data_IF_093388403588
#
_entry.id   IF_093388403588
#
_cell.length_a   1.000
_cell.length_b   1.000
_cell.length_c   1.000
_cell.angle_alpha   90.00
_cell.angle_beta   90.00
_cell.angle_gamma   90.00
#
_symmetry.space_group_name_H-M   'P 1'
#
loop_
_entity.id
_entity.type
_entity.pdbx_description
1 polymer ?
#
# COMPACT_ATOMS: atom_id res chain seq x y z
N UNK A 1 -18.12 59.19 -20.96
CA UNK A 1 -18.16 58.40 -19.70
C UNK A 1 -18.18 56.29 -19.83
N UNK A 2 -18.48 55.95 -20.88
CA UNK A 2 -18.47 54.44 -21.01
C UNK A 2 -17.27 54.05 -21.55
N UNK A 3 -16.22 54.84 -21.85
CA UNK A 3 -14.44 54.50 -22.47
C UNK A 3 -13.93 53.74 -21.10
N UNK A 4 -14.10 54.49 -19.96
CA UNK A 4 -13.41 54.41 -18.68
C UNK A 4 -13.16 53.37 -17.84
N UNK A 5 -14.20 52.45 -18.51
CA UNK A 5 -14.40 51.07 -17.55
C UNK A 5 -14.46 50.09 -18.72
N UNK A 6 -14.84 49.78 -19.74
CA UNK A 6 -13.94 48.99 -20.61
C UNK A 6 -12.88 48.53 -20.60
N UNK A 7 -11.97 49.35 -20.85
CA UNK A 7 -10.63 48.64 -20.51
C UNK A 7 -10.16 47.86 -19.11
N UNK A 8 -10.32 48.40 -18.03
CA UNK A 8 -10.32 47.75 -17.10
C UNK A 8 -10.95 46.36 -16.64
N UNK A 9 -12.36 46.24 -17.07
CA UNK A 9 -12.91 45.05 -17.54
C UNK A 9 -12.00 44.26 -18.56
N UNK A 10 -11.92 44.39 -19.74
CA UNK A 10 -10.93 43.36 -20.52
C UNK A 10 -9.68 43.16 -20.24
N UNK A 11 -9.08 44.13 -19.37
CA UNK A 11 -7.45 43.65 -18.96
C UNK A 11 -7.88 42.64 -18.11
N UNK A 12 -9.30 42.44 -16.99
CA UNK A 12 -9.50 41.42 -15.73
C UNK A 12 -9.91 40.15 -16.48
N UNK A 13 -10.55 40.43 -17.74
CA UNK A 13 -11.08 38.95 -18.28
C UNK A 13 -9.29 38.59 -19.16
N UNK A 14 -8.69 39.34 -19.78
CA UNK A 14 -7.55 38.65 -20.21
C UNK A 14 -6.77 38.01 -19.08
N UNK A 15 -6.65 38.62 -17.73
CA UNK A 15 -5.90 37.90 -17.01
C UNK A 15 -6.80 36.66 -16.46
N UNK A 16 -8.07 36.44 -16.29
CA UNK A 16 -8.61 35.27 -15.32
C UNK A 16 -8.52 34.45 -16.63
N UNK A 17 -8.69 34.64 -17.86
CA UNK A 17 -8.05 33.52 -19.36
C UNK A 17 -7.04 32.88 -19.15
N UNK A 18 -5.54 33.94 -18.80
CA UNK A 18 -4.74 33.54 -18.73
C UNK A 18 -4.17 32.45 -17.78
N UNK A 19 -5.14 33.11 -16.53
CA UNK A 19 -4.78 31.93 -15.18
C UNK A 19 -5.08 30.45 -15.28
N UNK A 20 -6.56 30.66 -16.09
CA UNK A 20 -7.11 29.69 -16.49
C UNK A 20 -6.19 28.79 -17.15
N UNK A 21 -5.76 29.67 -17.94
CA UNK A 21 -5.22 28.39 -19.01
C UNK A 21 -3.77 28.08 -18.69
N UNK A 22 -3.08 28.64 -17.64
CA UNK A 22 -2.03 28.39 -16.94
C UNK A 22 -2.23 27.01 -15.94
N UNK A 23 -3.29 27.23 -15.14
CA UNK A 23 -3.66 26.23 -14.33
C UNK A 23 -4.34 24.95 -14.88
N UNK A 24 -4.52 24.90 -15.96
CA UNK A 24 -5.53 23.68 -16.60
C UNK A 24 -3.56 22.86 -17.34
N UNK A 25 -3.03 23.80 -17.94
CA UNK A 25 -1.85 23.40 -18.81
C UNK A 25 -0.60 22.77 -17.43
N UNK A 26 -0.83 23.45 -16.14
CA UNK A 26 0.06 22.96 -15.04
C UNK A 26 -0.52 21.54 -14.49
N UNK A 27 -1.83 21.36 -14.24
CA UNK A 27 -2.56 20.49 -14.29
C UNK A 27 -2.21 19.08 -15.48
N UNK A 28 -2.20 19.26 -16.25
CA UNK A 28 -1.88 18.42 -17.07
C UNK A 28 -0.69 17.76 -17.20
N UNK A 29 0.37 18.75 -16.85
CA UNK A 29 1.57 18.03 -16.69
C UNK A 29 1.85 17.59 -15.30
N UNK A 30 1.26 17.34 -14.19
CA UNK A 30 1.32 17.12 -12.91
C UNK A 30 0.79 15.95 -13.31
N UNK A 31 0.20 15.74 -13.68
CA UNK A 31 -0.89 14.26 -14.05
C UNK A 31 -0.07 13.35 -14.85
N UNK A 32 0.30 13.85 -15.71
CA UNK A 32 1.66 13.05 -16.24
C UNK A 32 2.66 12.80 -16.13
N UNK A 33 3.36 13.71 -14.81
CA UNK A 33 4.48 13.40 -13.95
C UNK A 33 3.72 12.34 -12.88
N UNK A 34 2.88 12.49 -12.29
CA UNK A 34 2.44 11.51 -11.33
C UNK A 34 2.35 10.31 -12.16
N UNK A 35 1.47 10.30 -13.13
CA UNK A 35 1.53 8.87 -13.63
C UNK A 35 2.84 8.11 -13.95
N UNK A 36 3.75 9.00 -14.72
CA UNK A 36 5.37 8.54 -14.60
C UNK A 36 6.21 8.14 -13.20
N UNK A 37 5.91 9.00 -12.58
CA UNK A 37 6.46 8.14 -11.20
C UNK A 37 5.56 6.65 -10.70
N UNK A 38 4.53 7.26 -10.58
CA UNK A 38 3.51 5.94 -10.21
C UNK A 38 4.45 4.45 -11.27
N UNK A 39 4.67 4.62 -12.23
CA UNK A 39 4.96 3.17 -13.18
C UNK A 39 6.44 3.19 -12.67
N UNK A 40 7.21 4.52 -12.49
CA UNK A 40 8.42 3.58 -12.10
C UNK A 40 8.46 3.47 -10.55
N UNK A 41 7.68 3.41 -9.47
CA UNK A 41 7.35 2.59 -8.62
C UNK A 41 7.23 1.26 -8.92
N UNK A 42 6.43 1.19 -9.67
CA UNK A 42 5.63 0.01 -10.37
C UNK A 42 7.06 -1.33 -11.27
N UNK A 43 7.67 -0.20 -11.73
CA UNK A 43 8.82 -1.11 -12.20
C UNK A 43 10.00 -1.10 -11.35
N UNK A 44 9.85 -0.65 -10.02
CA UNK A 44 11.07 -0.86 -9.42
C UNK A 44 10.78 -2.18 -8.53
N UNK A 45 9.46 -2.01 -7.94
CA UNK A 45 9.41 -2.80 -7.32
C UNK A 45 9.22 -4.62 -7.76
N UNK A 46 8.46 -4.39 -9.01
CA UNK A 46 8.15 -5.75 -9.76
C UNK A 46 9.26 -5.63 -11.07
N UNK A 47 10.75 -5.63 -10.94
CA UNK A 47 11.92 -5.81 -12.00
C UNK A 47 11.68 -7.15 -13.00
N UNK A 48 11.75 -6.41 -14.26
CA UNK A 48 11.71 -7.30 -15.34
C UNK A 48 10.20 -7.07 -16.06
N UNK A 49 9.05 -6.26 -15.58
CA UNK A 49 7.59 -5.93 -15.98
C UNK A 49 7.88 -4.12 -16.13
N UNK A 50 7.22 -4.16 -17.28
CA UNK A 50 7.35 -2.76 -18.05
C UNK A 50 6.22 -2.15 -18.28
N UNK A 51 5.00 -3.20 -18.21
CA UNK A 51 3.84 -2.46 -18.39
C UNK A 51 3.02 -3.50 -17.67
N UNK A 52 2.00 -2.57 -16.99
CA UNK A 52 0.99 -2.92 -15.68
C UNK A 52 -0.49 -2.81 -16.50
N UNK A 53 -1.72 -3.76 -16.14
CA UNK A 53 -3.03 -3.83 -16.30
C UNK A 53 -3.18 -3.58 -14.86
N UNK A 54 -4.05 -2.77 -14.70
CA UNK A 54 -5.28 -2.84 -13.68
C UNK A 54 -6.20 -3.95 -13.83
N UNK A 55 -6.37 -4.50 -12.76
CA UNK A 55 -7.05 -6.21 -12.92
C UNK A 55 -8.62 -5.72 -12.36
N UNK A 56 -9.83 -5.60 -11.99
CA UNK A 56 -10.29 -5.57 -10.67
C UNK A 56 -10.37 -6.22 -9.81
N UNK A 57 -10.00 -5.94 -8.70
CA UNK A 57 -10.54 -6.97 -7.60
C UNK A 57 -12.03 -7.41 -7.12
N UNK A 58 -12.72 -8.66 -7.30
CA UNK A 58 -14.28 -8.82 -6.65
C UNK A 58 -13.95 -9.52 -5.69
N UNK A 59 -12.85 -9.87 -5.07
CA UNK A 59 -12.69 -11.06 -3.78
C UNK A 59 -13.29 -10.47 -2.74
N UNK A 60 -13.23 -11.33 -1.67
CA UNK A 60 -13.74 -11.00 -0.63
C UNK A 60 -12.47 -10.45 0.80
N UNK A 61 -11.80 -10.90 0.21
CA UNK A 61 -10.56 -9.82 1.07
C UNK A 61 -10.50 -8.22 1.29
N UNK A 62 -11.16 -8.44 2.36
CA UNK A 62 -10.82 -6.70 2.14
C UNK A 62 -10.01 -5.66 2.38
N UNK A 63 -8.83 -6.31 2.45
CA UNK A 63 -6.97 -5.68 2.40
C UNK A 63 -6.64 -5.38 1.25
N UNK A 64 -7.05 -6.16 0.15
CA UNK A 64 -6.92 -5.72 -0.84
C UNK A 64 -7.80 -4.37 -2.09
N UNK A 65 -6.99 -3.69 -2.14
CA UNK A 65 -7.97 -2.35 -3.31
C UNK A 65 -7.37 -2.70 -4.35
N UNK A 66 -6.49 -2.61 -4.93
CA UNK A 66 -6.53 -2.60 -6.38
C UNK A 66 -5.14 -3.75 -6.86
N UNK A 67 -5.50 -4.87 -8.25
CA UNK A 67 -4.19 -5.27 -8.27
C UNK A 67 -4.19 -4.78 -9.84
N UNK A 68 -2.59 -4.97 -9.94
CA UNK A 68 -1.99 -4.29 -10.92
C UNK A 68 -0.77 -5.73 -11.56
N UNK A 69 -1.31 -6.09 -12.88
CA UNK A 69 -0.68 -7.16 -13.31
C UNK A 69 0.13 -6.88 -14.28
N UNK A 70 1.84 -7.26 -13.91
CA UNK A 70 2.89 -7.29 -14.97
C UNK A 70 3.36 -8.59 -15.13
N UNK A 71 4.05 -8.49 -16.41
CA UNK A 71 4.93 -9.74 -17.34
C UNK A 71 5.19 -11.02 -16.18
N UNK A 72 5.84 -10.33 -14.97
CA UNK A 72 6.31 -11.75 -14.23
C UNK A 72 5.98 -11.86 -12.73
N UNK A 73 4.85 -11.03 -12.12
CA UNK A 73 4.05 -11.32 -11.40
C UNK A 73 2.87 -9.56 -11.08
N UNK A 74 2.70 -9.74 -10.17
CA UNK A 74 1.67 -8.36 -9.86
C UNK A 74 2.23 -7.70 -8.78
N UNK A 75 1.45 -6.21 -8.38
CA UNK A 75 1.49 -5.80 -7.21
C UNK A 75 -0.04 -4.88 -6.94
N UNK A 76 0.04 -5.77 -5.68
CA UNK A 76 -1.19 -5.44 -5.03
C UNK A 76 -1.20 -4.60 -4.07
N UNK A 77 -1.94 -3.63 -4.87
CA UNK A 77 -1.76 -2.27 -3.66
C UNK A 77 -3.07 -2.91 -2.38
N UNK A 78 -2.39 -2.82 -0.93
CA UNK A 78 -3.15 -3.46 0.36
C UNK A 78 -3.35 -2.25 0.84
N UNK A 79 -4.51 -1.96 2.03
CA UNK A 79 -5.03 -1.55 2.82
C UNK A 79 -5.14 -2.16 3.85
N UNK A 80 -4.94 -1.45 5.16
CA UNK A 80 -4.91 -2.12 6.32
C UNK A 80 -4.92 -0.89 7.58
N UNK A 81 -5.66 -1.27 9.19
CA UNK A 81 -5.40 -0.69 10.22
C UNK A 81 -4.56 -1.18 11.18
N UNK A 82 -3.40 -0.05 11.47
CA UNK A 82 -2.10 -0.12 12.34
C UNK A 82 -2.69 0.09 13.51
N UNK A 83 -1.73 0.92 14.20
CA UNK A 83 -2.63 1.47 15.73
C UNK A 83 -2.99 2.54 15.60
N UNK A 84 -2.73 3.57 14.95
CA UNK A 84 -3.21 4.84 15.12
C UNK A 84 -4.18 5.16 13.82
N UNK A 85 -4.01 4.14 12.56
CA UNK A 85 -4.85 4.57 11.30
C UNK A 85 -4.59 3.67 10.36
N UNK A 86 -5.14 3.98 9.39
CA UNK A 86 -4.72 2.91 7.83
C UNK A 86 -3.44 3.54 7.13
N UNK A 87 -3.10 2.18 7.09
CA UNK A 87 -1.96 2.12 6.57
C UNK A 87 -2.14 1.07 5.00
N UNK A 88 -1.52 2.03 3.86
CA UNK A 88 -1.87 1.72 2.45
C UNK A 88 -0.19 1.02 2.02
N UNK A 89 -0.13 -0.14 1.39
CA UNK A 89 0.94 -0.60 0.77
C UNK A 89 0.75 -0.97 -0.50
N UNK A 90 2.17 -0.90 -1.22
CA UNK A 90 2.36 -1.70 -2.62
C UNK A 90 3.12 -2.71 -2.24
N UNK A 91 2.46 -4.28 -2.45
CA UNK A 91 3.74 -5.29 -2.59
C UNK A 91 3.62 -6.41 -3.93
N UNK A 92 4.82 -6.46 -4.22
CA UNK A 92 4.66 -7.43 -5.45
C UNK A 92 5.54 -8.63 -5.10
N UNK A 93 4.47 -9.12 -5.84
CA UNK A 93 4.73 -10.83 -5.53
C UNK A 93 4.87 -11.47 -7.30
N UNK A 94 5.80 -12.23 -7.08
CA UNK A 94 6.37 -13.08 -8.39
C UNK A 94 4.93 -13.61 -9.01
N UNK A 95 4.74 -14.76 -10.17
CA UNK A 95 4.06 -15.55 -10.26
C UNK A 95 4.19 -16.90 -9.59
N UNK A 96 5.41 -16.94 -9.09
CA UNK A 96 5.63 -17.79 -7.86
C UNK A 96 5.09 -17.91 -6.51
N UNK A 97 4.38 -16.83 -6.06
CA UNK A 97 4.02 -16.24 -5.00
C UNK A 97 5.08 -15.34 -4.14
N UNK A 98 6.79 -15.70 -4.21
CA UNK A 98 7.63 -14.98 -3.94
C UNK A 98 7.43 -13.28 -3.69
N UNK A 99 7.13 -12.68 -2.66
CA UNK A 99 7.78 -11.28 -2.54
C UNK A 99 9.12 -10.95 -2.74
N UNK A 100 9.02 -9.84 -3.96
CA UNK A 100 10.07 -9.30 -4.74
C UNK A 100 9.92 -7.90 -3.83
N UNK A 101 9.60 -7.27 -3.18
CA UNK A 101 9.14 -5.53 -3.34
C UNK A 101 8.21 -5.54 -2.16
N UNK A 102 8.20 -4.32 -1.98
CA UNK A 102 7.11 -3.66 -0.89
C UNK A 102 7.34 -1.94 -0.70
N UNK A 103 6.16 -1.22 -0.62
CA UNK A 103 6.84 -0.34 -0.19
C UNK A 103 4.88 0.46 0.51
N UNK A 104 5.34 1.63 1.40
CA UNK A 104 4.48 2.02 2.39
C UNK A 104 4.12 3.72 1.33
N UNK A 105 2.73 3.27 1.19
CA UNK A 105 2.60 4.58 0.36
C UNK A 105 1.84 5.76 1.08
N UNK A 106 1.16 5.38 2.52
CA UNK A 106 0.50 6.27 3.04
C UNK A 106 0.10 5.58 4.41
N UNK A 107 0.43 6.43 5.59
CA UNK A 107 0.17 6.12 6.67
C UNK A 107 -0.30 7.02 7.83
N UNK A 108 -0.78 6.46 8.48
CA UNK A 108 -1.29 7.74 9.33
C UNK A 108 -0.81 6.91 10.82
N UNK A 109 0.40 7.08 11.33
CA UNK A 109 1.09 6.40 12.73
C UNK A 109 1.26 7.29 13.52
N UNK A 110 1.32 6.72 15.21
CA UNK A 110 2.03 7.23 15.93
C UNK A 110 3.87 7.45 15.39
N UNK A 111 4.10 8.67 15.24
CA UNK A 111 5.83 9.23 15.42
C UNK A 111 6.17 8.08 16.21
N UNK A 112 7.65 7.86 16.02
CA UNK A 112 8.58 7.02 16.96
C UNK A 112 8.17 5.38 17.16
N UNK A 113 6.44 4.95 16.75
CA UNK A 113 5.93 3.72 16.89
C UNK A 113 5.71 2.95 15.68
N UNK A 114 4.72 3.43 15.67
CA UNK A 114 3.94 2.49 14.65
C UNK A 114 4.76 3.07 13.16
N UNK A 115 5.01 4.30 13.15
CA UNK A 115 5.71 4.58 12.27
C UNK A 115 7.37 4.77 11.40
N UNK A 116 8.02 4.23 12.41
CA UNK A 116 8.83 3.28 12.88
C UNK A 116 9.09 1.83 12.11
N UNK A 117 8.20 1.20 12.26
CA UNK A 117 7.79 0.01 11.70
C UNK A 117 7.38 -0.35 10.14
N UNK A 118 7.22 1.20 9.97
CA UNK A 118 6.91 1.61 8.49
C UNK A 118 7.75 2.19 7.72
N UNK A 119 9.22 2.12 8.38
CA UNK A 119 10.23 2.96 7.66
C UNK A 119 11.64 2.46 7.84
N UNK A 120 11.44 1.51 8.58
CA UNK A 120 13.08 0.40 9.70
C UNK A 120 13.33 -0.77 8.11
N UNK A 121 13.93 -0.60 7.31
CA UNK A 121 14.33 -1.02 5.94
C UNK A 121 14.61 -2.70 6.53
N UNK A 122 15.58 -2.79 7.65
CA UNK A 122 15.73 -3.76 8.53
C UNK A 122 14.80 -4.69 8.98
N UNK A 123 13.14 -4.40 9.33
CA UNK A 123 11.98 -4.89 9.54
C UNK A 123 10.96 -5.09 8.11
N UNK A 124 11.12 -4.41 7.42
CA UNK A 124 10.55 -4.52 6.46
C UNK A 124 11.10 -5.09 5.25
N UNK A 125 12.70 -5.36 5.25
CA UNK A 125 12.96 -6.24 4.21
C UNK A 125 12.90 -8.03 4.34
N UNK A 126 13.00 -8.53 6.27
CA UNK A 126 12.19 -9.28 6.59
C UNK A 126 11.42 -10.43 5.40
N UNK A 127 10.33 -9.59 5.11
CA UNK A 127 9.14 -9.60 4.28
C UNK A 127 9.72 -10.24 3.02
N UNK A 128 11.03 -9.60 2.27
CA UNK A 128 11.26 -10.23 0.92
C UNK A 128 11.57 -11.31 1.18
N UNK A 129 11.79 -12.04 -0.33
CA UNK A 129 11.63 -13.77 -0.53
C UNK A 129 10.73 -14.74 -0.14
N UNK A 130 9.48 -13.97 0.94
CA UNK A 130 8.88 -14.80 1.29
C UNK A 130 7.73 -15.22 0.49
N UNK A 131 7.46 -16.59 0.04
CA UNK A 131 6.29 -16.96 -0.28
C UNK A 131 5.00 -17.83 0.20
N UNK A 132 5.23 -17.61 1.32
CA UNK A 132 4.03 -18.30 2.32
C UNK A 132 3.71 -17.25 3.35
N UNK A 133 2.88 -17.76 4.35
CA UNK A 133 2.35 -16.44 5.58
C UNK A 133 3.61 -15.97 6.45
N UNK A 134 3.40 -15.08 6.51
CA UNK A 134 4.20 -14.31 7.75
C UNK A 134 3.79 -14.16 9.19
N UNK A 135 4.02 -14.23 10.06
CA UNK A 135 3.71 -13.99 11.61
C UNK A 135 4.34 -12.99 12.25
N UNK A 136 4.28 -12.39 12.81
CA UNK A 136 5.52 -11.62 13.96
C UNK A 136 5.37 -12.28 15.12
N UNK A 137 6.35 -12.44 15.62
CA UNK A 137 6.58 -13.42 16.97
C UNK A 137 7.48 -14.50 16.80
N UNK A 138 8.08 -15.32 17.75
CA UNK A 138 8.28 -16.36 17.60
C UNK A 138 7.40 -17.92 17.61
N UNK A 139 8.16 -19.23 17.54
CA UNK A 139 7.12 -20.22 17.26
C UNK A 139 6.82 -20.60 18.49
N UNK A 140 5.25 -20.89 18.82
CA UNK A 140 4.11 -21.16 20.34
C UNK A 140 4.40 -19.87 20.99
N UNK A 141 4.60 -18.39 20.69
CA UNK A 141 4.24 -17.59 21.55
C UNK A 141 2.29 -17.15 21.49
N UNK A 142 1.68 -17.43 21.84
CA UNK A 142 0.81 -17.17 22.53
C UNK A 142 0.55 -15.74 22.50
N UNK A 143 -0.10 -15.25 21.72
CA UNK A 143 -0.80 -13.76 21.76
C UNK A 143 -1.25 -12.99 22.73
N UNK A 144 -0.77 -12.92 23.79
CA UNK A 144 -1.33 -12.79 25.25
C UNK A 144 -2.39 -11.19 25.19
N UNK A 145 -2.25 -10.71 24.27
CA UNK A 145 -3.01 -9.16 23.21
C UNK A 145 -3.83 -9.56 22.38
N UNK A 146 -4.36 -10.51 21.40
CA UNK A 146 -5.42 -10.90 20.86
C UNK A 146 -6.37 -10.64 21.58
N UNK A 147 -7.27 -9.95 21.97
CA UNK A 147 -8.61 -10.35 22.34
C UNK A 147 -9.82 -10.97 21.28
N UNK A 148 -8.70 -11.48 19.85
CA UNK A 148 -10.06 -11.55 19.02
C UNK A 148 -9.22 -13.39 19.33
N UNK A 149 -10.53 -14.59 19.72
CA UNK A 149 -10.25 -15.73 19.36
C UNK A 149 -10.49 -16.69 18.17
N UNK A 150 -9.33 -15.90 17.55
CA UNK A 150 -8.67 -16.34 16.17
C UNK A 150 -7.43 -17.20 16.24
N UNK A 151 -7.46 -18.54 16.48
CA UNK A 151 -6.04 -19.10 16.54
C UNK A 151 -5.92 -18.81 15.44
N UNK A 152 -4.59 -18.23 15.27
CA UNK A 152 -3.71 -18.36 13.80
C UNK A 152 -3.21 -19.88 13.23
N UNK A 153 -3.79 -20.28 12.64
CA UNK A 153 -3.84 -21.47 12.01
C UNK A 153 -2.15 -21.56 11.89
N UNK A 154 -1.03 -21.76 12.50
CA UNK A 154 0.11 -22.48 12.02
C UNK A 154 0.24 -23.12 11.29
N UNK A 155 0.75 -22.89 9.90
CA UNK A 155 1.12 -24.13 9.06
C UNK A 155 2.42 -24.54 8.77
N UNK A 156 2.77 -25.22 8.50
CA UNK A 156 4.29 -26.32 8.87
C UNK A 156 5.28 -24.90 7.88
N UNK A 157 4.66 -24.06 7.37
CA UNK A 157 5.26 -23.05 6.10
C UNK A 157 5.12 -21.78 6.35
N UNK A 158 4.38 -21.57 7.63
CA UNK A 158 4.88 -19.89 8.81
C UNK A 158 6.30 -19.78 8.81
N UNK A 159 6.69 -18.29 7.95
CA UNK A 159 7.82 -17.54 8.50
C UNK A 159 7.28 -16.89 9.85
N UNK A 160 8.07 -16.68 10.55
CA UNK A 160 8.42 -15.91 11.78
C UNK A 160 9.09 -14.65 11.31
N UNK A 161 8.86 -13.70 11.55
CA UNK A 161 9.46 -12.48 11.40
C UNK A 161 9.21 -11.24 12.81
N UNK A 162 10.42 -11.11 13.14
CA UNK A 162 10.74 -10.01 14.43
C UNK A 162 9.78 -8.67 14.64
N UNK A 163 8.77 -8.57 15.01
CA UNK A 163 8.53 -7.44 14.95
C UNK A 163 9.00 -6.27 15.92
N UNK A 164 8.86 -4.76 15.18
CA UNK A 164 9.30 -3.65 16.38
C UNK A 164 8.81 -3.61 17.44
N UNK A 165 9.38 -3.44 18.56
CA UNK A 165 9.48 -3.36 20.16
C UNK A 165 8.49 -2.24 20.03
N UNK A 166 7.44 -2.30 20.90
CA UNK A 166 6.26 -1.34 20.24
C UNK A 166 5.40 -0.43 19.71
N UNK A 167 5.62 -1.31 18.87
CA UNK A 167 4.76 -1.06 18.05
C UNK A 167 4.31 -2.72 17.27
N UNK A 168 4.35 -3.73 17.93
CA UNK A 168 3.64 -4.89 17.73
C UNK A 168 2.06 -4.75 17.01
N UNK A 169 0.79 -4.20 16.85
CA UNK A 169 0.00 -3.96 16.01
C UNK A 169 0.04 -3.57 14.71
N UNK A 170 0.85 -2.56 14.68
CA UNK A 170 1.73 -1.94 13.33
C UNK A 170 2.54 -3.30 12.65
N UNK A 171 3.32 -3.77 13.25
CA UNK A 171 4.06 -4.94 12.71
C UNK A 171 3.16 -6.14 12.38
N UNK A 172 2.06 -6.33 13.19
CA UNK A 172 0.99 -7.18 12.80
C UNK A 172 0.59 -6.94 11.64
N UNK A 173 -0.12 -5.37 11.44
CA UNK A 173 -0.94 -4.95 10.13
C UNK A 173 -0.18 -5.17 8.82
N UNK A 174 1.10 -4.85 8.94
CA UNK A 174 2.10 -4.88 7.87
C UNK A 174 1.93 -6.77 7.45
N UNK A 175 2.25 -7.49 8.48
CA UNK A 175 2.43 -9.38 8.08
C UNK A 175 0.77 -9.40 7.16
N UNK A 176 -0.18 -8.83 7.92
CA UNK A 176 -1.32 -8.99 7.11
C UNK A 176 -1.49 -8.75 5.87
N UNK A 177 -1.17 -7.02 5.21
CA UNK A 177 -0.79 -7.45 4.10
C UNK A 177 -0.30 -7.85 2.89
N UNK A 178 0.99 -8.32 3.43
CA UNK A 178 1.54 -9.53 3.09
C UNK A 178 1.03 -10.11 2.54
N UNK A 179 0.50 -11.41 3.60
CA UNK A 179 -0.42 -12.60 3.50
C UNK A 179 -1.41 -12.17 2.62
N UNK A 180 -2.32 -11.38 2.75
CA UNK A 180 -3.47 -10.64 1.27
C UNK A 180 -2.45 -10.88 0.52
N UNK A 181 -1.66 -10.20 -0.16
CA UNK A 181 -1.12 -10.46 -1.54
C UNK A 181 -0.14 -11.37 -1.65
N UNK A 182 0.46 -12.40 -1.02
CA UNK A 182 0.58 -13.60 -1.31
C UNK A 182 -0.35 -14.97 -1.60
N UNK A 183 -1.42 -14.36 -0.62
CA UNK A 183 -2.99 -15.23 -0.67
C UNK A 183 -3.17 -15.08 -2.20
N UNK A 184 -3.25 -14.20 -2.74
CA UNK A 184 -4.32 -13.58 -3.67
C UNK A 184 -3.27 -14.24 -4.88
N UNK A 185 -2.09 -14.38 -5.39
CA UNK A 185 -1.43 -14.71 -5.82
C UNK A 185 -1.00 -16.31 -6.21
N UNK A 186 -1.13 -16.74 -4.95
CA UNK A 186 -1.04 -18.55 -4.30
C UNK A 186 -2.74 -19.00 -4.65
N UNK A 187 -3.22 -18.22 -4.95
CA UNK A 187 -4.88 -18.62 -4.38
C UNK A 187 -4.57 -19.59 -3.39
N UNK A 188 -4.30 -19.28 -2.28
CA UNK A 188 -4.54 -19.96 -1.26
C UNK A 188 -5.21 -19.22 0.17
N UNK A 189 -5.97 -19.70 0.71
CA UNK A 189 -7.23 -18.87 1.78
C UNK A 189 -6.55 -18.06 2.42
N UNK A 190 -6.41 -16.82 2.27
CA UNK A 190 -6.22 -15.56 3.26
C UNK A 190 -7.00 -15.31 4.48
N UNK A 191 -6.41 -16.35 5.36
CA UNK A 191 -7.50 -16.04 6.55
C UNK A 191 -7.19 -14.76 6.81
N UNK A 192 -8.18 -13.78 6.31
CA UNK A 192 -8.38 -12.27 7.25
C UNK A 192 -9.30 -12.48 7.61
N UNK A 193 -8.78 -12.52 8.91
CA UNK A 193 -9.43 -11.93 10.08
C UNK A 193 -9.58 -10.15 10.45
N UNK A 194 -10.15 -9.77 9.18
CA UNK A 194 -10.43 -8.18 9.33
C UNK A 194 -10.80 -8.09 11.17
N UNK A 195 -10.14 -7.91 11.89
CA UNK A 195 -10.12 -7.03 13.49
C UNK A 195 -10.26 -5.91 13.41
N UNK A 196 -11.41 -5.53 12.95
CA UNK A 196 -11.93 -3.87 13.43
C UNK A 196 -11.17 -3.40 14.65
N UNK A 197 -11.02 -3.01 14.90
CA UNK A 197 -10.78 -1.90 16.15
C UNK A 197 -11.76 -0.63 16.02
N UNK A 198 -12.96 -1.51 15.98
CA UNK A 198 -13.73 -0.02 16.01
C UNK A 198 -14.85 -0.27 17.11
N UNK A 199 -14.67 0.49 18.09
CA UNK A 199 -15.75 0.16 19.30
C UNK A 199 -16.90 1.51 19.11
#
# INVERSE_FOLDING_TARGET
MKKSVLTPVIALVISALLLFGMAYGLNGMANENARAEHMRILQTLLPGSTEFVVEPYDGEDANIRSVHKGETGYIIETVTYGYAGEITMLIAVKNDGTVCGLVVREMSETFGLGWRALTDWEFLAQFLKIGTSATIGTPGEVDAFSGATGEAVETDDTVYVDGITGATVTSKAIARCVNSAVAYVTGADAVTEATSWGG
#
